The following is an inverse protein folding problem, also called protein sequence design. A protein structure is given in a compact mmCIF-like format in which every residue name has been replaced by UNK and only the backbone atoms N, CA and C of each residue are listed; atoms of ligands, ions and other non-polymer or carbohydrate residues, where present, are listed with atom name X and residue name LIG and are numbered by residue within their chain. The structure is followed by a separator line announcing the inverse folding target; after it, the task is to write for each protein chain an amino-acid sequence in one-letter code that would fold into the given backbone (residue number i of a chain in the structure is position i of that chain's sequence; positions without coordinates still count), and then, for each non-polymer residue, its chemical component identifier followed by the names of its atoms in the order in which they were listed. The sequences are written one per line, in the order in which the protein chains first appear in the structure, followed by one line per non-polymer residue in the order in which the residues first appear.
data_IF_001118701788
#
_entry.id   IF_001118701788
#
_cell.length_a   1.000
_cell.length_b   1.000
_cell.length_c   1.000
_cell.angle_alpha   90.00
_cell.angle_beta   90.00
_cell.angle_gamma   90.00
#
_symmetry.space_group_name_H-M   'P 1'
#
loop_
_entity.id
_entity.type
_entity.pdbx_description
1 polymer ?
#
# COMPACT_ATOMS: atom_id res chain seq x y z
N UNK A 1 -2.12 44.85 41.71
CA UNK A 1 -1.00 44.87 42.63
C UNK A 1 0.03 44.34 41.18
N UNK A 2 0.90 44.98 40.75
CA UNK A 2 2.24 45.98 40.12
C UNK A 2 3.23 44.54 40.46
N UNK A 3 4.00 44.31 39.47
CA UNK A 3 5.44 44.35 39.82
C UNK A 3 6.14 44.61 38.31
N UNK A 4 6.42 45.70 37.71
CA UNK A 4 7.22 45.53 37.12
C UNK A 4 8.72 45.62 37.21
N UNK A 5 9.69 44.71 36.29
CA UNK A 5 11.20 45.73 36.34
C UNK A 5 11.66 44.60 35.53
N UNK A 6 12.36 45.05 34.03
CA UNK A 6 13.19 46.26 33.88
C UNK A 6 14.25 45.62 33.21
N UNK A 7 14.87 46.00 31.81
CA UNK A 7 15.94 46.07 31.05
C UNK A 7 17.53 45.85 31.76
N UNK A 8 18.00 45.44 30.95
CA UNK A 8 19.76 45.49 31.11
C UNK A 8 19.99 45.30 29.71
N UNK A 9 20.76 46.20 28.75
CA UNK A 9 21.08 46.31 27.58
C UNK A 9 22.63 46.01 27.77
N UNK A 10 23.75 45.41 27.06
CA UNK A 10 24.40 46.06 27.14
C UNK A 10 25.82 45.71 25.61
N UNK A 11 25.95 47.08 25.43
CA UNK A 11 27.05 46.81 24.34
C UNK A 11 28.06 47.26 24.60
N UNK A 12 28.97 46.16 23.74
CA UNK A 12 29.96 46.21 24.05
C UNK A 12 31.04 46.05 22.63
N UNK A 13 31.34 47.45 22.00
CA UNK A 13 32.25 47.47 20.78
C UNK A 13 33.72 47.31 21.60
N UNK A 14 34.45 46.60 20.20
CA UNK A 14 35.84 46.08 20.10
C UNK A 14 36.17 45.93 19.09
N UNK A 15 37.63 46.66 18.93
CA UNK A 15 37.99 47.30 17.48
C UNK A 15 38.94 45.75 17.05
N UNK A 16 39.14 46.38 15.53
CA UNK A 16 39.60 45.32 14.80
C UNK A 16 41.31 45.22 15.10
N UNK A 17 41.89 44.37 14.47
CA UNK A 17 43.47 44.24 14.29
C UNK A 17 43.41 42.74 13.25
N UNK A 18 44.08 43.70 12.08
CA UNK A 18 44.17 42.75 11.12
C UNK A 18 45.60 42.47 11.15
N UNK A 19 45.72 41.35 10.79
CA UNK A 19 47.32 40.36 10.53
C UNK A 19 47.02 39.53 9.14
N UNK A 20 47.17 39.79 8.04
CA UNK A 20 47.62 38.71 6.97
C UNK A 20 48.19 37.52 7.49
N UNK A 21 47.53 36.36 7.09
CA UNK A 21 47.78 35.20 6.70
C UNK A 21 47.36 34.46 5.79
N UNK A 22 48.55 34.00 5.26
CA UNK A 22 48.25 33.53 3.67
C UNK A 22 47.20 32.00 3.90
N UNK A 23 46.29 31.82 3.85
CA UNK A 23 45.73 30.39 3.88
C UNK A 23 45.83 29.59 2.45
N UNK A 24 46.56 28.58 2.40
CA UNK A 24 46.78 27.66 1.45
C UNK A 24 45.70 27.08 2.12
N UNK A 25 44.30 27.05 1.03
CA UNK A 25 43.22 26.35 0.48
C UNK A 25 43.67 24.68 0.76
N UNK A 26 43.42 23.96 1.57
CA UNK A 26 43.75 22.47 1.33
C UNK A 26 42.12 22.05 1.00
N UNK A 27 41.97 21.82 0.18
CA UNK A 27 40.31 21.55 -0.52
C UNK A 27 40.21 19.74 0.07
N UNK A 28 39.37 19.74 1.25
CA UNK A 28 38.28 18.84 1.54
C UNK A 28 38.15 17.75 0.88
N UNK A 29 38.03 16.64 0.35
CA UNK A 29 37.53 15.60 -0.02
C UNK A 29 36.08 15.81 -0.41
N UNK A 30 35.34 16.16 -1.64
CA UNK A 30 34.18 16.11 -1.87
C UNK A 30 33.33 14.93 -1.69
N UNK A 31 32.47 14.60 -0.84
CA UNK A 31 32.07 13.53 -0.61
C UNK A 31 30.71 13.26 -1.52
N UNK A 32 31.29 12.51 -3.03
CA UNK A 32 30.52 12.27 -4.32
C UNK A 32 28.79 11.79 -3.84
N UNK A 33 28.18 12.63 -3.70
CA UNK A 33 26.52 11.86 -3.30
C UNK A 33 26.63 11.12 -4.50
N UNK A 34 26.18 9.93 -4.22
CA UNK A 34 25.99 8.85 -5.35
C UNK A 34 24.93 9.28 -5.88
N UNK A 35 25.07 9.48 -7.43
CA UNK A 35 24.18 9.99 -8.28
C UNK A 35 23.03 9.55 -8.19
N UNK A 36 21.79 10.24 -8.41
CA UNK A 36 20.59 9.89 -8.75
C UNK A 36 20.45 8.18 -9.22
N UNK A 37 19.95 7.76 -8.90
CA UNK A 37 19.27 6.09 -9.61
C UNK A 37 18.52 6.48 -11.10
N UNK A 38 19.43 5.72 -12.08
CA UNK A 38 18.79 6.16 -13.07
C UNK A 38 17.35 5.82 -13.51
N UNK A 39 16.66 6.48 -14.07
CA UNK A 39 15.39 6.63 -14.52
C UNK A 39 15.37 5.47 -15.78
N UNK A 40 13.93 4.45 -15.54
CA UNK A 40 14.04 3.53 -16.70
C UNK A 40 13.48 4.01 -18.12
N UNK A 41 14.77 3.63 -18.62
CA UNK A 41 15.13 3.77 -20.12
C UNK A 41 13.65 3.90 -21.18
N UNK A 42 12.37 3.54 -20.78
CA UNK A 42 11.05 3.56 -21.72
C UNK A 42 9.90 4.84 -20.83
N UNK A 43 10.14 5.97 -21.81
CA UNK A 43 9.05 6.99 -20.70
C UNK A 43 7.89 7.02 -20.41
N UNK A 44 7.86 5.54 -20.17
CA UNK A 44 6.24 4.59 -19.56
C UNK A 44 6.59 4.57 -18.18
N UNK A 45 5.96 5.53 -17.07
CA UNK A 45 5.64 5.44 -15.48
C UNK A 45 5.44 3.86 -15.03
N UNK A 46 5.93 3.52 -14.33
CA UNK A 46 5.84 2.24 -13.26
C UNK A 46 4.51 2.46 -13.19
N UNK A 47 3.44 1.56 -12.99
CA UNK A 47 2.27 1.07 -12.06
C UNK A 47 1.47 0.45 -11.29
N UNK A 48 0.99 0.72 -10.53
CA UNK A 48 0.26 0.52 -9.20
C UNK A 48 -1.09 -0.38 -9.46
N UNK A 49 -1.50 -1.39 -9.43
CA UNK A 49 -2.84 -1.58 -9.35
C UNK A 49 -3.82 -1.78 -8.18
N UNK A 50 -4.52 -0.71 -8.05
CA UNK A 50 -5.40 -1.34 -6.95
C UNK A 50 -6.75 -1.82 -7.21
N UNK A 51 -7.20 -3.05 -6.63
CA UNK A 51 -8.30 -4.16 -6.84
C UNK A 51 -9.18 -3.30 -5.93
N UNK A 52 -10.08 -2.94 -5.80
CA UNK A 52 -11.54 -3.04 -5.15
C UNK A 52 -12.54 -3.76 -5.15
N UNK A 53 -13.53 -3.88 -4.47
CA UNK A 53 -14.82 -4.42 -4.46
C UNK A 53 -15.99 -4.00 -4.86
N UNK A 54 -17.01 -4.60 -6.16
CA UNK A 54 -17.96 -3.59 -6.15
C UNK A 54 -19.17 -3.78 -5.65
N UNK A 55 -18.99 -4.75 -4.70
CA UNK A 55 -20.10 -4.79 -3.95
C UNK A 55 -20.75 -3.89 -2.95
N UNK A 56 -21.70 -3.42 -2.64
CA UNK A 56 -22.71 -2.55 -2.04
C UNK A 56 -22.78 -2.70 -0.88
N UNK A 57 -23.37 -3.98 -0.73
CA UNK A 57 -24.12 -4.36 0.76
C UNK A 57 -22.97 -5.89 0.78
N UNK A 58 -23.11 -6.36 2.22
CA UNK A 58 -22.70 -7.23 3.18
C UNK A 58 -23.62 -8.32 2.52
N UNK A 59 -22.93 -9.11 1.53
CA UNK A 59 -23.60 -11.01 1.33
C UNK A 59 -25.26 -10.59 0.84
N UNK A 60 -25.97 -11.42 1.19
CA UNK A 60 -27.30 -11.69 0.61
C UNK A 60 -28.24 -10.00 1.44
N UNK A 61 -27.71 -9.34 2.24
CA UNK A 61 -28.28 -8.80 2.97
C UNK A 61 -28.41 -7.77 2.53
N UNK A 62 -29.66 -6.03 3.19
CA UNK A 62 -29.80 -5.11 2.78
C UNK A 62 -28.44 -4.39 3.70
N UNK A 63 -27.45 -4.67 4.28
CA UNK A 63 -26.67 -4.04 4.98
C UNK A 63 -25.41 -3.77 4.27
N UNK A 64 -25.69 -2.21 4.37
CA UNK A 64 -24.37 -1.25 3.45
C UNK A 64 -23.21 -1.88 3.76
N UNK A 65 -22.26 -1.85 2.76
CA UNK A 65 -20.99 -2.38 2.71
C UNK A 65 -20.15 -1.23 1.63
N UNK A 66 -19.03 -0.97 2.33
CA UNK A 66 -18.06 0.28 1.77
C UNK A 66 -16.45 -0.07 1.68
N UNK A 67 -15.87 0.76 0.84
CA UNK A 67 -14.32 0.46 0.55
C UNK A 67 -13.84 1.39 1.74
N UNK A 68 -12.60 1.22 1.89
CA UNK A 68 -11.72 1.72 3.19
C UNK A 68 -11.38 3.38 2.40
N UNK A 69 -11.76 3.97 2.58
CA UNK A 69 -11.36 5.36 1.52
C UNK A 69 -10.02 5.72 2.31
N UNK A 70 -9.53 5.49 3.08
CA UNK A 70 -8.14 5.77 4.13
C UNK A 70 -7.19 5.05 3.44
N UNK A 71 -7.52 3.54 3.10
CA UNK A 71 -6.87 2.66 2.70
C UNK A 71 -6.31 3.42 1.57
N UNK A 72 -7.23 3.86 0.95
CA UNK A 72 -6.93 4.06 -0.93
C UNK A 72 -5.87 5.50 -0.67
N UNK A 73 -6.46 6.06 0.28
CA UNK A 73 -5.42 7.58 0.11
C UNK A 73 -4.16 7.51 0.47
N UNK A 74 -4.11 6.52 1.67
CA UNK A 74 -3.20 6.46 2.17
C UNK A 74 -1.70 5.65 1.81
N UNK A 75 -2.10 4.74 1.13
CA UNK A 75 -1.44 3.87 -0.09
C UNK A 75 -1.05 4.92 -1.35
N UNK A 76 -2.08 5.20 -1.84
CA UNK A 76 -1.96 5.98 -3.39
C UNK A 76 -0.94 7.18 -2.72
N UNK A 77 -0.59 7.85 -1.53
CA UNK A 77 0.00 8.60 -1.51
C UNK A 77 1.50 8.17 -1.17
N UNK A 78 1.77 7.57 -1.23
CA UNK A 78 2.93 6.62 -0.72
C UNK A 78 3.53 6.37 -1.86
N UNK A 79 2.67 5.45 -2.79
CA UNK A 79 3.13 5.04 -4.12
C UNK A 79 3.50 6.60 -5.19
N UNK A 80 2.38 7.44 -4.88
CA UNK A 80 2.31 8.23 -5.60
C UNK A 80 3.89 9.81 -5.64
N UNK A 81 4.28 9.37 -4.44
CA UNK A 81 5.63 9.89 -4.07
C UNK A 81 6.49 9.29 -4.40
N UNK A 82 6.30 7.79 -4.23
CA UNK A 82 7.74 7.02 -4.81
C UNK A 82 7.50 7.17 -6.65
N UNK A 83 6.72 8.05 -7.29
CA UNK A 83 6.78 7.90 -8.75
C UNK A 83 5.72 6.99 -9.23
N UNK A 84 5.14 6.07 -8.72
CA UNK A 84 4.26 5.04 -9.44
C UNK A 84 2.98 5.70 -9.70
N UNK A 85 2.17 5.30 -11.18
CA UNK A 85 0.81 5.75 -11.52
C UNK A 85 0.18 4.61 -10.86
N UNK A 86 -0.93 5.12 -10.69
CA UNK A 86 -2.17 4.07 -9.74
C UNK A 86 -3.40 4.00 -10.76
N UNK A 87 -3.66 2.62 -11.01
CA UNK A 87 -4.90 2.47 -11.58
C UNK A 87 -6.09 1.83 -10.62
N UNK A 88 -7.44 1.53 -10.92
CA UNK A 88 -8.32 1.29 -10.35
C UNK A 88 -8.99 0.26 -10.99
N UNK A 89 -9.28 -1.26 -10.12
CA UNK A 89 -10.14 -2.50 -11.16
C UNK A 89 -11.24 -2.60 -10.05
N UNK A 90 -12.34 -3.34 -10.27
CA UNK A 90 -13.21 -3.73 -9.47
C UNK A 90 -13.79 -4.50 -9.87
N UNK A 91 -14.23 -5.85 -9.70
CA UNK A 91 -15.39 -6.71 -10.51
C UNK A 91 -15.96 -6.30 -11.62
N UNK A 92 -16.76 -5.69 -11.57
CA UNK A 92 -18.15 -5.03 -12.62
C UNK A 92 -17.61 -3.48 -13.03
N UNK A 93 -16.59 -3.05 -12.47
CA UNK A 93 -16.16 -1.61 -13.11
C UNK A 93 -17.67 -0.56 -12.15
N UNK A 94 -17.25 0.78 -13.02
CA UNK A 94 -17.85 1.79 -12.44
C UNK A 94 -17.49 2.54 -10.78
N UNK A 95 -18.65 2.83 -10.43
CA UNK A 95 -18.35 3.62 -8.94
C UNK A 95 -17.86 2.08 -7.97
N UNK A 96 -17.00 2.49 -6.95
CA UNK A 96 -17.17 2.00 -5.52
C UNK A 96 -18.17 2.58 -4.61
N UNK A 97 -18.48 1.32 -3.71
CA UNK A 97 -19.05 2.34 -2.30
C UNK A 97 -18.73 2.75 -1.59
N UNK A 98 -18.48 4.29 -1.33
CA UNK A 98 -17.94 4.98 -0.24
C UNK A 98 -19.21 5.61 0.46
N UNK A 99 -18.76 5.19 1.96
CA UNK A 99 -20.23 5.67 2.71
C UNK A 99 -19.18 6.47 3.73
N UNK A 100 -20.18 7.15 4.44
CA UNK A 100 -19.93 8.52 5.23
C UNK A 100 -18.88 7.78 5.92
N UNK A 101 -19.28 7.13 6.74
CA UNK A 101 -18.81 5.95 8.38
C UNK A 101 -16.89 5.16 8.06
N UNK A 102 -17.39 5.40 6.59
CA UNK A 102 -15.97 4.96 6.25
C UNK A 102 -14.40 6.08 5.49
N UNK A 103 -15.00 6.94 6.02
CA UNK A 103 -13.91 8.11 5.80
C UNK A 103 -13.91 8.81 7.07
N UNK A 104 -12.45 8.47 7.15
CA UNK A 104 -11.97 8.85 8.43
C UNK A 104 -11.78 10.11 8.32
N UNK A 105 -11.83 11.17 9.61
CA UNK A 105 -11.54 12.68 9.42
C UNK A 105 -10.39 13.05 9.10
N UNK A 106 -9.17 12.17 9.10
CA UNK A 106 -7.67 12.78 8.37
C UNK A 106 -7.66 12.70 6.81
N UNK A 107 -7.81 11.90 6.71
CA UNK A 107 -8.90 11.85 4.69
C UNK A 107 -9.79 12.46 4.18
N UNK A 108 -10.84 13.09 5.05
CA UNK A 108 -12.33 13.34 4.49
C UNK A 108 -11.99 14.26 2.98
N UNK A 109 -10.98 15.59 3.50
CA UNK A 109 -10.82 16.15 2.82
C UNK A 109 -10.09 15.86 1.27
N UNK A 110 -10.03 14.90 1.19
CA UNK A 110 -9.38 13.88 -0.59
C UNK A 110 -10.38 13.25 -0.79
N UNK A 111 -11.76 13.46 -0.66
CA UNK A 111 -12.98 12.99 -1.54
C UNK A 111 -12.71 14.33 -2.15
N UNK A 112 -12.06 15.72 -2.18
CA UNK A 112 -12.40 16.50 -3.41
C UNK A 112 -10.83 15.96 -4.47
N UNK A 113 -10.19 15.30 -4.14
CA UNK A 113 -9.19 15.47 -5.13
C UNK A 113 -9.38 14.51 -6.40
N UNK A 114 -9.45 15.27 -7.76
CA UNK A 114 -9.97 14.59 -8.52
C UNK A 114 -9.02 13.24 -9.07
N UNK A 115 -7.91 13.36 -8.25
CA UNK A 115 -7.03 12.40 -9.36
C UNK A 115 -7.51 10.93 -8.62
N UNK A 116 -7.70 11.15 -7.26
CA UNK A 116 -8.67 9.64 -6.78
C UNK A 116 -9.81 9.01 -7.13
N UNK A 117 -10.71 10.44 -6.20
CA UNK A 117 -12.33 10.27 -7.41
C UNK A 117 -12.43 9.98 -8.48
N UNK A 118 -11.71 10.11 -9.45
CA UNK A 118 -12.23 9.70 -11.18
C UNK A 118 -11.84 7.90 -10.81
N UNK A 119 -11.00 7.44 -10.69
CA UNK A 119 -10.51 6.43 -10.42
C UNK A 119 -11.74 5.52 -9.66
N UNK A 120 -12.16 6.29 -8.39
CA UNK A 120 -12.89 5.49 -7.69
C UNK A 120 -14.50 5.74 -8.34
N UNK A 121 -14.70 6.56 -9.10
CA UNK A 121 -15.97 6.53 -9.55
C UNK A 121 -16.15 6.05 -10.77
N UNK A 122 -14.86 5.46 -11.35
CA UNK A 122 -15.03 4.98 -12.56
C UNK A 122 -13.59 3.44 -12.73
N UNK A 123 -13.51 2.56 -11.68
CA UNK A 123 -13.03 1.59 -11.80
C UNK A 123 -13.66 1.04 -13.55
N UNK A 124 -11.98 0.56 -13.79
CA UNK A 124 -12.43 -0.78 -15.06
C UNK A 124 -12.74 -1.72 -14.72
N UNK A 125 -12.95 -2.70 -15.37
CA UNK A 125 -13.04 -3.92 -15.48
C UNK A 125 -11.56 -4.83 -15.53
N UNK A 126 -11.94 -6.39 -15.31
CA UNK A 126 -11.12 -7.32 -15.62
C UNK A 126 -10.05 -7.48 -16.93
N UNK A 127 -11.55 -6.98 -17.45
CA UNK A 127 -11.14 -7.56 -18.99
C UNK A 127 -10.69 -5.94 -19.87
N UNK A 128 -10.68 -4.96 -19.11
CA UNK A 128 -10.10 -3.56 -19.91
C UNK A 128 -8.11 -3.85 -19.35
N UNK A 129 -7.90 -4.73 -17.70
CA UNK A 129 -6.43 -5.07 -17.80
C UNK A 129 -5.08 -5.55 -18.51
N UNK A 130 -4.22 -4.22 -18.76
CA UNK A 130 -3.30 -5.35 -19.30
C UNK A 130 -2.41 -5.60 -18.08
N UNK A 131 -2.12 -6.86 -17.64
CA UNK A 131 -1.40 -7.33 -16.23
C UNK A 131 0.37 -6.82 -16.55
N UNK A 132 0.76 -7.30 -17.87
CA UNK A 132 1.92 -6.47 -18.32
C UNK A 132 2.71 -5.43 -17.59
N UNK A 133 1.85 -4.16 -17.51
CA UNK A 133 2.24 -3.07 -17.57
C UNK A 133 2.25 -2.69 -15.72
N UNK A 134 1.80 -3.54 -15.01
CA UNK A 134 2.18 -3.24 -13.53
C UNK A 134 3.26 -3.99 -12.65
N UNK A 135 3.60 -3.38 -11.71
CA UNK A 135 4.93 -3.99 -10.97
C UNK A 135 4.21 -4.20 -9.51
N UNK A 136 3.20 -3.86 -9.50
CA UNK A 136 2.75 -4.62 -7.84
C UNK A 136 0.80 -4.61 -8.45
N UNK A 137 0.32 -5.10 -7.33
CA UNK A 137 -0.91 -5.24 -7.07
C UNK A 137 -1.32 -5.04 -5.41
N UNK A 138 -2.33 -4.07 -5.08
CA UNK A 138 -2.41 -3.82 -4.00
C UNK A 138 -4.51 -3.75 -3.63
N UNK A 139 -4.59 -5.10 -2.72
CA UNK A 139 -5.82 -5.53 -2.86
C UNK A 139 -5.82 -4.21 -1.50
N UNK A 140 -7.38 -3.78 -1.52
CA UNK A 140 -7.31 -2.27 -0.76
C UNK A 140 -8.83 -3.02 0.26
N UNK A 141 -8.83 -2.93 1.07
CA UNK A 141 -10.18 -3.44 2.24
C UNK A 141 -11.05 -2.19 2.51
N UNK A 142 -11.79 -2.55 3.68
CA UNK A 142 -13.38 -2.06 4.08
C UNK A 142 -13.83 -2.88 3.74
N UNK A 143 -15.05 -3.25 4.16
CA UNK A 143 -15.81 -4.47 4.74
C UNK A 143 -16.42 -4.98 3.34
N UNK A 144 -16.56 -3.95 2.29
CA UNK A 144 -16.99 -4.53 0.61
C UNK A 144 -16.10 -5.91 0.39
N UNK A 145 -14.82 -5.65 0.71
CA UNK A 145 -13.79 -6.37 0.43
C UNK A 145 -13.74 -8.34 0.93
N UNK A 146 -14.40 -8.33 1.08
CA UNK A 146 -15.33 -9.69 1.48
C UNK A 146 -15.61 -10.71 0.21
N UNK A 147 -16.43 -9.27 -0.69
CA UNK A 147 -17.00 -10.16 -1.54
C UNK A 147 -17.38 -10.05 -2.80
N UNK A 148 -17.14 -10.60 -4.14
CA UNK A 148 -17.20 -10.64 -5.37
C UNK A 148 -15.44 -10.35 -5.67
N UNK A 149 -14.44 -10.32 -4.82
CA UNK A 149 -13.24 -10.22 -5.38
C UNK A 149 -11.71 -11.69 -5.27
N UNK A 150 -12.38 -12.51 -3.90
CA UNK A 150 -12.01 -13.53 -3.90
C UNK A 150 -12.32 -14.71 -5.18
N UNK A 151 -13.25 -14.96 -5.49
CA UNK A 151 -13.48 -15.70 -6.24
C UNK A 151 -13.27 -14.83 -7.20
N UNK A 152 -13.01 -14.35 -8.15
CA UNK A 152 -13.21 -13.52 -9.37
C UNK A 152 -11.85 -14.25 -10.07
N UNK A 153 -12.12 -14.93 -10.51
CA UNK A 153 -11.16 -15.79 -11.21
C UNK A 153 -10.33 -15.15 -12.54
N UNK A 154 -10.76 -13.36 -13.16
CA UNK A 154 -10.18 -12.89 -13.96
C UNK A 154 -9.08 -11.80 -13.31
N UNK A 155 -9.74 -11.18 -11.89
CA UNK A 155 -8.58 -10.65 -10.99
C UNK A 155 -7.80 -11.35 -10.47
N UNK A 156 -7.94 -13.01 -9.76
CA UNK A 156 -6.79 -13.90 -9.90
C UNK A 156 -5.79 -13.80 -10.84
N UNK A 157 -6.12 -13.88 -11.95
CA UNK A 157 -5.27 -14.15 -13.42
C UNK A 157 -4.55 -13.18 -13.18
N UNK A 158 -5.02 -11.82 -13.73
CA UNK A 158 -4.07 -10.62 -13.53
C UNK A 158 -2.96 -10.44 -12.70
N UNK A 159 -3.50 -10.91 -11.16
CA UNK A 159 -2.56 -10.91 -9.60
C UNK A 159 -1.46 -11.80 -10.32
N UNK A 160 -1.93 -13.03 -10.76
CA UNK A 160 -0.63 -13.77 -10.53
C UNK A 160 0.02 -13.54 -11.82
N UNK A 161 -0.68 -13.24 -12.57
CA UNK A 161 0.52 -12.59 -13.68
C UNK A 161 0.88 -11.72 -13.30
N UNK A 162 1.14 -10.30 -12.66
CA UNK A 162 2.05 -9.35 -11.90
C UNK A 162 3.13 -10.20 -11.12
N UNK A 163 2.50 -11.25 -10.74
CA UNK A 163 3.52 -11.98 -9.24
C UNK A 163 4.25 -12.86 -10.51
N UNK A 164 3.79 -13.57 -10.98
CA UNK A 164 4.76 -14.95 -11.71
C UNK A 164 5.69 -14.31 -13.02
N UNK A 165 4.30 -13.77 -14.11
CA UNK A 165 4.81 -13.12 -15.42
C UNK A 165 6.01 -11.46 -15.26
N UNK A 166 5.92 -10.70 -14.40
CA UNK A 166 6.70 -9.63 -13.96
C UNK A 166 7.44 -9.55 -12.83
N UNK A 167 7.54 -10.48 -12.68
CA UNK A 167 8.44 -10.62 -10.94
C UNK A 167 7.85 -9.56 -9.87
N UNK A 168 6.47 -8.83 -9.93
CA UNK A 168 5.79 -8.13 -9.20
C UNK A 168 5.65 -8.57 -7.62
N UNK A 169 4.97 -7.53 -6.83
CA UNK A 169 4.39 -7.78 -5.65
C UNK A 169 3.25 -7.87 -5.64
N UNK A 170 2.48 -8.27 -4.90
CA UNK A 170 1.40 -8.97 -4.34
C UNK A 170 1.14 -7.87 -2.85
N UNK A 171 0.19 -6.95 -2.53
CA UNK A 171 -0.43 -6.83 -1.36
C UNK A 171 -1.50 -6.48 -0.83
N UNK A 172 -1.84 -6.77 0.09
CA UNK A 172 -3.13 -6.11 0.72
C UNK A 172 -3.11 -5.82 2.05
N UNK A 173 -4.20 -5.52 1.98
CA UNK A 173 -4.65 -4.52 3.82
C UNK A 173 -5.54 -4.64 4.53
N UNK A 174 -5.68 -4.93 5.38
CA UNK A 174 -7.27 -5.43 6.44
C UNK A 174 -7.59 -6.15 5.67
N UNK A 175 -9.22 -6.17 5.69
CA UNK A 175 -10.23 -7.17 4.84
C UNK A 175 -9.59 -7.00 3.47
N UNK A 176 -9.31 -6.36 2.54
CA UNK A 176 -8.54 -6.90 1.52
C UNK A 176 -7.60 -7.88 1.53
N UNK A 177 -7.18 -8.48 2.34
CA UNK A 177 -6.67 -10.10 2.58
C UNK A 177 -7.40 -11.30 1.88
N UNK A 178 -8.81 -10.71 1.60
CA UNK A 178 -9.39 -11.61 1.50
C UNK A 178 -9.17 -11.82 0.04
N UNK A 179 -8.92 -11.21 -0.59
CA UNK A 179 -8.78 -11.00 -1.89
C UNK A 179 -7.49 -12.20 -2.61
N UNK A 180 -6.47 -12.27 -1.63
CA UNK A 180 -5.48 -12.54 -2.19
C UNK A 180 -5.40 -14.55 -1.30
N UNK A 181 -6.51 -15.04 -0.88
CA UNK A 181 -6.69 -16.15 -0.26
C UNK A 181 -6.95 -17.40 -1.16
N UNK A 182 -7.57 -16.82 -2.41
CA UNK A 182 -7.84 -17.72 -3.82
C UNK A 182 -6.57 -17.94 -4.43
N UNK A 183 -5.90 -16.91 -4.63
CA UNK A 183 -4.27 -16.99 -5.72
C UNK A 183 -3.56 -18.53 -5.64
N UNK A 184 -3.39 -18.96 -6.86
CA UNK A 184 -2.40 -19.58 -6.69
C UNK A 184 -1.63 -19.43 -8.06
N UNK A 185 -0.18 -20.57 -7.02
CA UNK A 185 1.16 -20.41 -8.32
C UNK A 185 0.49 -21.56 -9.52
N UNK A 186 1.55 -21.14 -10.59
CA UNK A 186 1.87 -22.18 -11.92
C UNK A 186 1.22 -24.10 -11.18
N UNK A 187 1.86 -24.33 -10.50
CA UNK A 187 1.49 -25.45 -9.80
C UNK A 187 0.78 -25.59 -9.04
N UNK A 188 -0.40 -25.08 -8.51
CA UNK A 188 -1.90 -25.08 -8.25
C UNK A 188 -1.35 -24.90 -6.82
N UNK A 189 -0.43 -24.91 -6.50
CA UNK A 189 -0.45 -24.41 -4.53
C UNK A 189 -0.86 -22.95 -4.09
N UNK A 190 -1.68 -22.96 -3.09
CA UNK A 190 -1.83 -21.37 -3.03
C UNK A 190 -0.74 -20.42 -2.66
N UNK A 191 -1.21 -19.16 -2.74
CA UNK A 191 0.24 -18.40 -3.08
C UNK A 191 0.33 -17.97 -1.01
N UNK A 192 -0.49 -18.15 -0.37
CA UNK A 192 -0.41 -17.82 0.97
C UNK A 192 0.22 -19.03 1.63
N UNK A 193 0.58 -20.38 0.99
CA UNK A 193 0.44 -21.23 1.69
C UNK A 193 2.45 -21.25 2.30
N UNK A 194 2.90 -21.69 3.50
CA UNK A 194 4.21 -21.81 3.58
C UNK A 194 4.54 -20.01 3.69
N UNK A 195 3.72 -19.08 4.06
CA UNK A 195 3.69 -17.41 4.06
C UNK A 195 3.22 -16.97 5.11
N UNK A 196 4.07 -15.95 5.90
CA UNK A 196 3.32 -15.31 6.80
C UNK A 196 2.60 -14.14 6.22
N UNK A 197 1.24 -14.40 6.67
CA UNK A 197 0.26 -13.21 6.35
C UNK A 197 -0.38 -12.38 7.29
N UNK A 198 -0.58 -11.67 7.10
CA UNK A 198 -1.55 -10.12 8.26
C UNK A 198 -2.84 -10.00 7.17
N UNK A 199 -3.65 -9.87 8.40
CA UNK A 199 -5.12 -8.90 7.78
C UNK A 199 -6.17 -8.77 8.77
N UNK A 200 -7.16 -8.39 8.76
CA UNK A 200 -8.09 -8.20 9.56
C UNK A 200 -8.51 -9.37 10.38
N UNK A 201 -8.29 -9.79 11.73
CA UNK A 201 -8.51 -10.90 12.27
C UNK A 201 -10.09 -10.74 12.52
N UNK A 202 -10.63 -12.11 12.45
CA UNK A 202 -12.14 -12.14 12.87
C UNK A 202 -12.07 -11.97 14.68
N UNK A 203 -10.93 -11.57 15.77
CA UNK A 203 -11.45 -11.35 16.68
C UNK A 203 -11.62 -9.70 16.76
N UNK A 204 -11.56 -8.95 16.21
CA UNK A 204 -11.45 -8.11 15.95
C UNK A 204 -13.02 -7.19 15.28
N UNK A 205 -13.65 -8.41 14.99
CA UNK A 205 -15.18 -7.99 14.50
C UNK A 205 -16.09 -8.05 15.55
N UNK A 206 -17.26 -7.44 15.08
CA UNK A 206 -18.07 -7.06 16.28
C UNK A 206 -18.85 -8.28 15.87
N UNK A 207 -18.49 -9.76 16.42
CA UNK A 207 -19.03 -10.87 15.88
C UNK A 207 -20.83 -10.66 16.37
N UNK A 208 -21.06 -10.28 17.14
CA UNK A 208 -22.61 -9.85 17.12
C UNK A 208 -23.32 -9.27 16.51
N UNK A 209 -22.93 -8.32 15.22
CA UNK A 209 -23.12 -7.48 14.31
C UNK A 209 -23.79 -8.35 13.68
N UNK A 210 -24.83 -8.00 12.78
CA UNK A 210 -25.73 -8.49 11.60
C UNK A 210 -24.76 -8.56 10.70
N UNK A 211 -23.75 -8.27 10.32
CA UNK A 211 -23.15 -8.40 8.91
C UNK A 211 -21.80 -9.11 8.92
N UNK A 212 -21.41 -9.49 10.55
CA UNK A 212 -20.54 -10.75 10.34
C UNK A 212 -21.06 -11.94 9.98
N UNK A 213 -22.36 -12.30 10.50
CA UNK A 213 -23.11 -13.74 9.53
C UNK A 213 -23.01 -13.59 7.93
N UNK A 214 -23.03 -12.47 7.16
CA UNK A 214 -23.05 -12.48 5.82
C UNK A 214 -21.86 -12.64 5.11
N UNK A 215 -20.07 -12.91 5.94
CA UNK A 215 -19.19 -12.94 5.45
C UNK A 215 -19.06 -14.44 5.02
N UNK A 216 -18.59 -14.56 3.92
CA UNK A 216 -18.73 -16.00 3.12
C UNK A 216 -17.65 -16.43 3.99
N UNK A 217 -16.19 -16.46 4.06
CA UNK A 217 -15.40 -16.69 4.60
C UNK A 217 -14.42 -15.83 6.14
N UNK A 218 -13.72 -16.91 6.97
CA UNK A 218 -13.10 -16.12 7.93
C UNK A 218 -11.63 -15.96 7.28
N UNK A 219 -11.26 -15.11 7.41
CA UNK A 219 -9.79 -14.49 6.97
C UNK A 219 -8.34 -15.50 7.27
N UNK A 220 -8.36 -15.24 8.04
CA UNK A 220 -7.38 -16.12 9.04
C UNK A 220 -7.80 -17.66 8.85
N UNK A 221 -8.43 -17.48 9.43
CA UNK A 221 -9.00 -19.39 9.12
C UNK A 221 -8.71 -20.04 7.55
N UNK A 222 -9.13 -19.27 6.72
CA UNK A 222 -8.96 -19.65 5.32
C UNK A 222 -7.29 -19.50 4.89
N UNK A 223 -6.67 -18.46 5.44
CA UNK A 223 -5.15 -18.45 5.22
C UNK A 223 -4.60 -19.70 6.37
N UNK A 224 -5.13 -20.05 7.33
CA UNK A 224 -4.71 -21.21 7.94
C UNK A 224 -4.78 -22.29 6.80
N UNK A 225 -5.83 -22.60 6.69
CA UNK A 225 -6.58 -23.79 6.11
C UNK A 225 -5.66 -24.29 4.88
N UNK A 226 -5.18 -23.24 4.27
CA UNK A 226 -4.58 -22.90 3.30
C UNK A 226 -2.95 -22.65 2.83
N UNK A 227 -2.90 -23.05 4.26
CA UNK A 227 -1.22 -23.53 4.70
C UNK A 227 -0.53 -22.29 5.22
N UNK A 228 -0.58 -21.10 5.25
CA UNK A 228 -0.47 -20.21 5.33
C UNK A 228 -0.26 -19.71 7.21
N UNK A 229 1.12 -18.74 7.43
CA UNK A 229 0.74 -18.76 8.84
C UNK A 229 0.22 -17.12 9.04
N UNK A 230 -0.98 -16.96 9.81
CA UNK A 230 -1.57 -15.87 10.29
C UNK A 230 -1.14 -15.25 11.24
N UNK A 231 -0.55 -14.00 11.17
CA UNK A 231 0.09 -13.52 12.38
C UNK A 231 -1.07 -11.78 12.55
N UNK A 232 -1.04 -11.76 13.90
CA UNK A 232 -1.92 -10.60 14.11
C UNK A 232 -0.95 -9.99 15.40
N UNK A 233 -1.27 -8.74 15.52
CA UNK A 233 -1.49 -8.06 17.28
C UNK A 233 -2.71 -8.07 17.63
N UNK A 234 -2.49 -7.54 19.11
CA UNK A 234 -4.15 -7.28 19.63
C UNK A 234 -4.28 -5.98 19.12
N UNK A 235 -3.59 -5.03 19.49
CA UNK A 235 -4.08 -3.74 19.34
C UNK A 235 -4.40 -3.05 18.05
N UNK A 236 -4.64 -2.04 17.84
CA UNK A 236 -5.11 -1.08 16.88
C UNK A 236 -3.90 -0.45 16.19
N UNK A 237 -2.32 -0.90 16.50
CA UNK A 237 -1.37 -0.68 15.81
C UNK A 237 -0.75 -1.08 14.13
N UNK A 238 -0.25 -0.79 13.83
CA UNK A 238 0.15 -1.04 12.44
C UNK A 238 0.92 -2.21 12.53
N UNK A 239 0.41 -3.04 11.92
CA UNK A 239 1.21 -4.34 11.95
C UNK A 239 1.30 -4.99 10.27
N UNK A 240 2.12 -5.05 9.89
CA UNK A 240 2.28 -5.41 8.25
C UNK A 240 3.67 -6.99 8.37
N UNK A 241 3.25 -7.62 7.94
CA UNK A 241 4.06 -9.00 6.86
C UNK A 241 4.34 -9.35 5.73
N UNK A 242 6.01 -9.46 5.75
CA UNK A 242 6.78 -8.80 4.85
C UNK A 242 7.37 -10.60 4.24
N UNK A 243 7.19 -11.34 3.21
CA UNK A 243 7.07 -12.60 3.27
C UNK A 243 7.49 -12.47 1.54
N UNK A 244 8.75 -12.55 1.16
CA UNK A 244 9.31 -11.87 -0.05
C UNK A 244 8.74 -10.68 -1.05
N UNK A 245 7.68 -11.25 -2.16
CA UNK A 245 6.54 -10.31 -3.07
C UNK A 245 5.67 -10.75 -2.31
N UNK A 246 5.21 -11.23 -1.25
CA UNK A 246 3.91 -10.76 -0.33
C UNK A 246 4.21 -9.83 0.65
N UNK A 247 3.15 -8.82 0.19
CA UNK A 247 3.44 -7.67 1.75
C UNK A 247 1.99 -7.62 1.77
N UNK A 248 1.50 -8.05 3.16
CA UNK A 248 0.34 -7.70 4.15
C UNK A 248 0.20 -7.14 5.10
N UNK A 249 -0.79 -6.44 5.56
CA UNK A 249 -0.79 -5.61 6.68
C UNK A 249 -2.26 -5.80 7.36
N UNK A 250 -2.60 -5.65 8.68
CA UNK A 250 -3.82 -6.19 9.76
C UNK A 250 -5.16 -5.01 9.38
N UNK A 251 -4.63 -3.74 9.10
CA UNK A 251 -5.77 -2.79 9.58
C UNK A 251 -5.27 -1.81 8.79
N UNK A 252 -6.74 -0.55 8.95
CA UNK A 252 -6.48 0.63 8.53
C UNK A 252 -5.14 1.52 8.76
N UNK A 253 -4.39 1.48 10.03
CA UNK A 253 -3.54 1.83 10.12
C UNK A 253 -1.98 1.33 9.70
N UNK A 254 -2.08 -0.01 9.45
CA UNK A 254 -1.29 -0.72 8.05
C UNK A 254 -1.18 0.05 6.92
N UNK A 255 -2.02 0.76 5.99
CA UNK A 255 -1.73 0.62 4.64
C UNK A 255 -0.98 1.68 4.40
N UNK A 256 -0.34 2.77 5.05
CA UNK A 256 0.68 3.29 5.10
C UNK A 256 2.21 2.31 4.82
N UNK A 257 2.24 1.51 5.93
CA UNK A 257 3.29 1.10 5.88
C UNK A 257 3.32 -0.51 5.11
N UNK A 258 2.33 -0.43 4.90
CA UNK A 258 2.21 -1.59 3.54
C UNK A 258 2.65 -1.04 2.21
N UNK A 259 2.42 -0.03 1.62
CA UNK A 259 2.19 0.38 0.91
C UNK A 259 4.00 0.93 0.31
N UNK A 260 4.31 1.37 1.87
CA UNK A 260 5.97 1.49 1.77
C UNK A 260 6.88 0.21 1.97
N UNK A 261 6.25 -0.61 2.11
CA UNK A 261 6.96 -2.14 2.06
C UNK A 261 7.14 -2.79 1.10
N UNK A 262 6.01 -2.04 -0.08
CA UNK A 262 5.59 -2.57 -1.19
C UNK A 262 6.76 -1.58 -2.37
N UNK A 263 7.05 -0.52 -2.19
CA UNK A 263 7.94 0.74 -2.72
C UNK A 263 9.61 -0.29 -2.58
N UNK A 264 9.89 -0.72 -0.89
CA UNK A 264 10.92 -1.36 -0.87
C UNK A 264 11.22 -2.63 -1.46
N UNK A 265 10.28 -3.73 -1.53
CA UNK A 265 10.44 -4.66 -1.96
C UNK A 265 10.36 -4.62 -3.52
N UNK A 266 10.04 -3.82 -4.03
CA UNK A 266 9.96 -3.84 -5.49
C UNK A 266 11.09 -3.26 -6.08
N UNK A 267 11.81 -1.88 -5.11
CA UNK A 267 13.33 -1.55 -5.09
C UNK A 267 14.40 -2.88 -4.66
N UNK A 268 14.57 -3.74 -4.45
CA UNK A 268 15.39 -4.71 -4.07
C UNK A 268 15.39 -5.67 -5.36
N UNK A 269 14.37 -6.29 -5.55
CA UNK A 269 14.10 -6.72 -6.86
C UNK A 269 14.81 -6.86 -8.18
N UNK A 270 14.32 -5.24 -8.14
CA UNK A 270 14.77 -4.34 -9.52
C UNK A 270 16.73 -4.48 -9.07
N UNK A 271 16.97 -3.80 -8.30
CA UNK A 271 18.45 -3.97 -7.95
C UNK A 271 19.31 -5.76 -8.23
N UNK A 272 18.37 -6.97 -7.53
CA UNK A 272 18.63 -8.00 -8.02
C UNK A 272 18.74 -8.26 -9.23
N UNK A 273 17.41 -8.19 -10.24
CA UNK A 273 16.80 -8.17 -11.36
C UNK A 273 18.47 -7.70 -11.88
N UNK A 274 18.93 -6.51 -12.32
CA UNK A 274 19.94 -5.85 -12.41
C UNK A 274 21.12 -6.62 -12.63
N UNK A 275 21.62 -6.91 -11.05
CA UNK A 275 23.09 -7.74 -10.73
C UNK A 275 23.15 -8.61 -11.60
N UNK A 276 21.69 -9.48 -11.51
CA UNK A 276 22.25 -11.03 -12.27
C UNK A 276 22.28 -10.83 -13.77
N UNK A 277 21.63 -9.66 -14.58
CA UNK A 277 21.29 -9.74 -15.81
C UNK A 277 22.95 -9.13 -16.48
N UNK A 278 23.86 -8.74 -15.35
CA UNK A 278 25.66 -7.91 -15.32
C UNK A 278 26.59 -8.89 -15.17
N UNK A 279 25.77 -10.06 -14.12
CA UNK A 279 26.70 -11.30 -14.16
C UNK A 279 26.73 -12.32 -15.02
N UNK A 280 26.04 -12.34 -15.96
CA UNK A 280 25.62 -13.55 -17.55
C UNK A 280 26.85 -12.75 -18.09
N UNK A 281 28.07 -13.69 -18.88
CA UNK A 281 28.86 -13.82 -19.56
C UNK A 281 28.69 -13.35 -20.74
#
# INVERSE_FOLDING_TARGET
MQSLRTLATFVLLLLSVWLGGTCTTDAAPRTTVPAAMGQPASGQQDRILFILASATVHGTSTLPASVSFGEVVHAWDVFHAAGYAVDFVSPDGGAVPILDDYVSDDVAHRLDDARIMRGLRGTVTPAQIDPTQYRAVYYVGGSNAMYGVAENVALQRIAMRVYEGNGGVISAVCHGTAGIVNLQLAGGQYLVSGKRISGYPEEHERQDAPYFNQFPFLIGQTVVSRGGAFRTVESDDPHVEVDGRLVTGQNYASATPVAQAVVEALRIHTVQASNQAAAQP
#
